data_IF_833496076508
#
_entry.id   IF_833496076508
#
_cell.length_a   1.000
_cell.length_b   1.000
_cell.length_c   1.000
_cell.angle_alpha   90.00
_cell.angle_beta   90.00
_cell.angle_gamma   90.00
#
_symmetry.space_group_name_H-M   'P 1'
#
loop_
_entity.id
_entity.type
_entity.pdbx_description
1 polymer ?
#
# COMPACT_ATOMS: atom_id res chain seq x y z
N UNK A 1 6.64 -26.61 -2.67
CA UNK A 1 6.73 -27.23 -1.72
C UNK A 1 7.95 -26.69 -1.07
N UNK A 2 9.02 -25.47 -0.84
CA UNK A 2 9.97 -25.36 -0.16
C UNK A 2 10.05 -26.25 1.60
N UNK A 3 8.86 -25.95 1.96
CA UNK A 3 8.95 -26.76 3.36
C UNK A 3 9.29 -27.80 3.47
N UNK A 4 9.17 -28.58 2.66
CA UNK A 4 8.96 -30.12 2.85
C UNK A 4 10.97 -30.48 2.61
N UNK A 5 11.33 -29.62 1.91
CA UNK A 5 13.08 -29.67 1.68
C UNK A 5 13.26 -29.52 2.89
N UNK A 6 13.38 -28.54 3.55
CA UNK A 6 13.88 -27.23 4.46
C UNK A 6 13.80 -28.91 5.99
N UNK A 7 12.43 -29.53 5.79
CA UNK A 7 12.20 -30.82 6.66
C UNK A 7 13.39 -31.99 6.46
N UNK A 8 13.33 -32.07 5.67
CA UNK A 8 14.11 -33.36 4.66
C UNK A 8 15.81 -33.16 5.05
N UNK A 9 16.26 -32.13 5.09
CA UNK A 9 17.37 -31.19 5.16
C UNK A 9 17.63 -31.62 7.28
N UNK A 10 16.89 -31.03 7.60
CA UNK A 10 16.67 -31.03 8.93
C UNK A 10 16.78 -32.55 9.31
N UNK A 11 16.29 -33.65 9.10
CA UNK A 11 15.82 -34.99 9.12
C UNK A 11 17.60 -35.44 8.90
N UNK A 12 17.97 -35.44 7.68
CA UNK A 12 19.05 -35.31 7.59
C UNK A 12 20.46 -35.24 8.52
N UNK A 13 20.66 -33.72 9.03
CA UNK A 13 21.16 -33.17 10.19
C UNK A 13 20.86 -34.50 11.44
N UNK A 14 19.96 -34.48 11.94
CA UNK A 14 19.30 -35.44 12.85
C UNK A 14 20.61 -36.99 12.78
N UNK A 15 19.97 -37.42 11.45
CA UNK A 15 20.23 -38.76 11.01
C UNK A 15 22.51 -38.42 11.97
N UNK A 16 22.59 -37.55 10.67
CA UNK A 16 24.52 -37.34 11.46
C UNK A 16 24.37 -37.27 12.78
N UNK A 17 23.73 -36.74 13.21
CA UNK A 17 23.99 -36.33 14.74
C UNK A 17 23.55 -37.82 15.81
N UNK A 18 22.96 -38.66 15.05
CA UNK A 18 22.84 -39.88 15.57
C UNK A 18 23.75 -41.11 14.93
N UNK A 19 24.30 -40.44 14.23
CA UNK A 19 25.52 -41.11 13.48
C UNK A 19 24.81 -42.97 13.01
N UNK A 20 23.75 -42.05 12.00
CA UNK A 20 22.69 -43.51 11.32
C UNK A 20 22.12 -43.05 10.14
N UNK A 21 21.98 -44.01 9.13
CA UNK A 21 21.66 -43.83 7.82
C UNK A 21 20.25 -44.45 8.11
N UNK A 22 19.99 -45.08 9.11
CA UNK A 22 18.37 -45.36 8.80
C UNK A 22 17.60 -44.84 9.59
N UNK A 23 17.04 -43.36 9.14
CA UNK A 23 16.18 -42.39 9.24
C UNK A 23 15.41 -41.96 8.49
N UNK A 24 14.25 -42.28 8.62
CA UNK A 24 13.64 -41.64 7.44
C UNK A 24 12.12 -40.46 7.62
N UNK A 25 11.84 -39.63 7.33
CA UNK A 25 10.88 -38.42 7.29
C UNK A 25 9.49 -38.79 6.78
N UNK A 26 8.67 -38.24 7.78
CA UNK A 26 7.22 -38.68 7.46
C UNK A 26 6.55 -37.77 7.90
N UNK A 27 5.64 -37.16 6.90
CA UNK A 27 4.99 -36.36 6.87
C UNK A 27 3.18 -36.69 6.34
N UNK A 28 2.44 -35.98 7.64
CA UNK A 28 1.19 -36.69 8.00
C UNK A 28 0.04 -35.55 7.39
N UNK A 29 -0.51 -35.80 6.50
CA UNK A 29 -1.74 -34.49 5.94
C UNK A 29 -3.05 -35.01 5.69
N UNK A 30 -4.02 -34.33 5.65
CA UNK A 30 -5.36 -34.99 5.35
C UNK A 30 -5.37 -36.15 4.31
N UNK A 31 -4.59 -36.43 3.50
CA UNK A 31 -5.17 -37.34 2.37
C UNK A 31 -4.14 -38.90 2.43
N UNK A 32 -3.55 -38.49 4.06
CA UNK A 32 -2.56 -39.77 4.41
C UNK A 32 -1.32 -39.70 4.63
N UNK A 33 -0.19 -40.29 5.07
CA UNK A 33 1.09 -40.57 5.37
C UNK A 33 2.34 -40.44 4.41
N UNK A 34 3.26 -39.40 3.95
CA UNK A 34 3.66 -39.56 3.06
C UNK A 34 5.52 -39.92 3.90
N UNK A 35 5.75 -40.74 2.89
CA UNK A 35 7.59 -40.58 3.32
C UNK A 35 8.03 -40.30 2.07
N UNK A 36 9.30 -38.94 2.84
CA UNK A 36 10.43 -38.12 2.07
C UNK A 36 11.35 -39.12 1.85
N UNK A 37 11.65 -38.69 0.57
CA UNK A 37 13.27 -39.46 0.47
C UNK A 37 13.71 -38.80 -1.11
N UNK A 38 14.95 -38.35 -1.15
CA UNK A 38 15.66 -38.07 -2.33
C UNK A 38 15.65 -39.27 -3.45
N UNK A 39 15.17 -38.79 -4.74
CA UNK A 39 15.24 -39.08 -5.51
C UNK A 39 16.78 -39.61 -6.02
N UNK A 40 17.68 -40.81 -6.39
CA UNK A 40 18.84 -41.28 -6.47
C UNK A 40 19.03 -41.19 -8.15
N UNK A 41 18.10 -42.12 -9.17
CA UNK A 41 17.41 -41.84 -10.31
C UNK A 41 17.73 -40.48 -11.06
N UNK A 42 17.39 -39.26 -10.41
CA UNK A 42 17.32 -38.09 -11.26
C UNK A 42 18.95 -37.56 -10.79
N UNK A 43 19.35 -36.57 -12.20
CA UNK A 43 20.53 -36.17 -12.66
C UNK A 43 20.37 -34.77 -11.74
N UNK A 44 19.36 -34.58 -10.59
CA UNK A 44 18.83 -33.28 -10.23
C UNK A 44 19.05 -33.55 -8.87
N UNK A 45 20.77 -33.01 -8.49
CA UNK A 45 20.90 -33.48 -6.42
C UNK A 45 20.17 -33.34 -5.30
N UNK A 46 18.91 -32.53 -6.09
CA UNK A 46 17.99 -31.65 -5.05
C UNK A 46 16.49 -32.16 -5.45
N UNK A 47 16.27 -33.18 -6.03
CA UNK A 47 15.40 -33.21 -6.22
C UNK A 47 14.18 -34.10 -5.13
N UNK A 48 14.05 -33.60 -4.23
CA UNK A 48 13.17 -34.35 -2.90
C UNK A 48 11.46 -34.71 -3.23
N UNK A 49 11.48 -36.27 -3.57
CA UNK A 49 9.76 -36.88 -3.59
C UNK A 49 9.48 -37.02 -2.24
N UNK A 50 7.49 -37.60 -2.57
CA UNK A 50 6.95 -37.67 -1.07
C UNK A 50 6.59 -39.18 -1.95
N UNK A 51 6.63 -40.21 -1.23
CA UNK A 51 5.32 -41.21 -1.50
C UNK A 51 4.20 -41.49 -0.51
N UNK A 52 3.17 -41.76 -0.55
CA UNK A 52 2.40 -42.20 -0.23
C UNK A 52 2.40 -43.27 0.51
N UNK A 53 2.45 -43.65 1.57
CA UNK A 53 2.96 -45.26 2.27
C UNK A 53 1.01 -45.43 2.75
N UNK A 54 0.95 -47.06 2.34
CA UNK A 54 -0.67 -47.44 3.05
C UNK A 54 -0.49 -47.87 4.60
N UNK A 55 0.74 -48.28 4.89
CA UNK A 55 1.10 -48.67 6.63
C UNK A 55 1.92 -48.29 6.82
N UNK A 56 2.17 -47.42 8.14
CA UNK A 56 3.56 -47.23 8.41
C UNK A 56 4.62 -48.26 8.67
N UNK A 57 5.48 -48.71 8.41
CA UNK A 57 6.68 -49.68 7.85
C UNK A 57 7.19 -49.65 9.79
N UNK A 58 7.21 -50.85 10.12
CA UNK A 58 7.85 -50.99 11.42
C UNK A 58 8.04 -49.62 12.43
N UNK A 59 7.39 -50.13 13.44
CA UNK A 59 7.26 -48.83 14.70
C UNK A 59 8.74 -48.53 15.03
N UNK A 60 8.89 -47.18 14.61
CA UNK A 60 10.69 -46.81 14.86
C UNK A 60 10.84 -47.10 16.79
N UNK A 61 12.48 -47.35 16.40
CA UNK A 61 12.99 -47.56 17.56
C UNK A 61 12.73 -46.33 18.57
N UNK A 62 13.27 -44.89 18.10
CA UNK A 62 13.03 -43.76 18.10
C UNK A 62 12.32 -43.14 17.70
N UNK A 63 11.04 -42.00 18.11
CA UNK A 63 10.48 -41.02 17.17
C UNK A 63 10.35 -39.37 17.71
N UNK A 64 11.16 -39.08 16.65
CA UNK A 64 11.33 -37.52 17.30
C UNK A 64 9.93 -37.01 16.29
N UNK A 65 9.55 -35.91 17.27
CA UNK A 65 7.74 -35.15 16.43
C UNK A 65 8.54 -34.11 16.05
N UNK A 66 8.03 -33.31 15.27
CA UNK A 66 8.71 -31.80 14.39
C UNK A 66 7.14 -30.99 15.27
N UNK A 67 7.20 -30.35 15.49
CA UNK A 67 5.95 -29.24 16.25
C UNK A 67 5.93 -27.91 15.55
N UNK A 68 5.29 -27.52 15.07
CA UNK A 68 5.25 -26.40 15.00
C UNK A 68 4.78 -25.23 15.85
N UNK A 69 5.07 -23.61 15.89
CA UNK A 69 4.36 -22.85 17.39
C UNK A 69 2.91 -23.23 17.72
N UNK A 70 2.27 -23.24 16.98
CA UNK A 70 0.43 -23.52 16.73
C UNK A 70 0.47 -25.05 17.37
N UNK A 71 1.43 -25.99 18.09
CA UNK A 71 1.28 -27.26 18.35
C UNK A 71 1.09 -27.86 17.52
N UNK A 72 0.80 -27.69 16.38
CA UNK A 72 0.29 -28.74 15.07
C UNK A 72 1.91 -29.53 14.51
N UNK A 73 1.48 -30.81 14.48
CA UNK A 73 2.07 -31.94 14.19
C UNK A 73 2.97 -31.58 12.16
N UNK A 74 4.11 -30.95 12.06
CA UNK A 74 4.71 -30.76 10.72
C UNK A 74 5.36 -31.86 10.09
N UNK A 75 5.58 -32.82 10.88
CA UNK A 75 6.25 -34.17 10.21
C UNK A 75 7.05 -34.84 11.71
N UNK A 76 7.43 -36.11 11.15
CA UNK A 76 7.80 -37.31 12.29
C UNK A 76 9.08 -37.33 11.87
N UNK A 77 10.08 -37.78 12.25
CA UNK A 77 11.40 -38.30 12.37
C UNK A 77 11.95 -39.50 12.87
N UNK A 78 11.63 -40.41 12.16
CA UNK A 78 11.59 -42.27 12.44
C UNK A 78 13.07 -42.55 12.75
N UNK A 79 13.69 -42.82 13.84
CA UNK A 79 14.75 -43.80 13.72
C UNK A 79 14.54 -44.81 13.90
N UNK A 80 15.35 -46.09 13.07
CA UNK A 80 14.96 -47.47 13.06
C UNK A 80 16.39 -48.00 13.72
N UNK A 81 17.19 -47.60 14.32
CA UNK A 81 18.42 -47.61 14.93
C UNK A 81 18.19 -47.30 16.49
N UNK A 82 19.29 -47.55 17.06
CA UNK A 82 19.10 -47.08 18.89
C UNK A 82 20.28 -45.76 18.79
N UNK A 83 19.26 -44.62 19.22
CA UNK A 83 19.94 -43.49 19.84
C UNK A 83 20.14 -43.14 21.29
N UNK A 84 21.12 -42.54 21.10
CA UNK A 84 21.70 -42.70 22.95
C UNK A 84 21.07 -41.43 23.25
N UNK A 85 21.13 -41.31 24.98
CA UNK A 85 20.58 -40.18 24.97
C UNK A 85 21.09 -38.59 25.13
N UNK A 86 22.43 -38.61 24.81
CA UNK A 86 23.09 -37.91 24.08
C UNK A 86 22.91 -37.18 23.38
N UNK A 87 22.64 -38.08 22.27
CA UNK A 87 22.00 -37.58 21.13
C UNK A 87 20.84 -37.15 20.47
N UNK A 88 20.23 -37.68 21.79
CA UNK A 88 18.47 -37.10 21.84
C UNK A 88 18.69 -36.07 22.35
N UNK A 89 19.19 -35.40 22.94
CA UNK A 89 19.13 -34.06 23.51
C UNK A 89 19.48 -32.96 22.86
N UNK A 90 20.53 -33.53 21.73
CA UNK A 90 21.07 -32.44 20.60
C UNK A 90 20.09 -32.58 19.38
N UNK A 91 19.50 -33.61 19.02
CA UNK A 91 18.16 -33.74 18.38
C UNK A 91 17.51 -32.88 17.94
N UNK A 92 16.67 -32.87 20.15
CA UNK A 92 15.57 -32.12 20.71
C UNK A 92 15.76 -30.67 20.28
N UNK A 93 17.47 -30.29 20.71
CA UNK A 93 17.77 -28.77 20.79
C UNK A 93 17.01 -28.33 18.91
N UNK A 94 18.16 -29.10 18.45
CA UNK A 94 18.13 -28.46 16.87
C UNK A 94 16.55 -28.14 16.55
N UNK A 95 16.17 -29.53 16.30
CA UNK A 95 14.60 -29.37 16.45
C UNK A 95 13.76 -28.50 16.98
N UNK A 96 13.97 -27.54 18.07
CA UNK A 96 13.70 -26.65 18.36
C UNK A 96 14.00 -24.99 17.49
N UNK A 97 14.65 -25.15 17.71
CA UNK A 97 15.66 -23.83 16.89
C UNK A 97 15.03 -24.33 15.47
N UNK A 98 14.92 -25.21 15.04
CA UNK A 98 14.44 -24.91 13.56
C UNK A 98 13.14 -24.95 13.43
N UNK A 99 12.07 -25.21 14.46
CA UNK A 99 10.48 -25.27 14.45
C UNK A 99 10.53 -23.60 14.80
N UNK A 100 11.25 -22.70 15.41
CA UNK A 100 11.23 -21.32 15.44
C UNK A 100 11.57 -21.08 14.05
N UNK A 101 12.93 -21.01 13.13
CA UNK A 101 13.23 -20.49 11.86
C UNK A 101 12.17 -21.17 10.94
N UNK A 102 11.46 -21.94 11.15
CA UNK A 102 10.27 -22.35 9.97
C UNK A 102 9.52 -21.20 10.20
N UNK A 103 9.14 -21.51 11.65
CA UNK A 103 7.63 -20.20 11.51
C UNK A 103 8.22 -18.58 11.24
N UNK A 104 8.86 -18.20 11.36
CA UNK A 104 10.16 -16.92 11.27
C UNK A 104 9.71 -16.87 9.37
N UNK A 105 9.99 -17.82 8.89
CA UNK A 105 10.07 -17.81 7.34
C UNK A 105 8.65 -18.09 7.26
N UNK A 106 7.53 -18.47 7.63
CA UNK A 106 6.47 -18.98 7.46
C UNK A 106 5.65 -17.41 7.52
N UNK A 107 5.99 -17.18 8.41
CA UNK A 107 5.17 -15.31 8.98
C UNK A 107 6.12 -14.15 7.78
N UNK A 108 7.14 -14.60 7.89
CA UNK A 108 7.89 -13.28 6.87
C UNK A 108 6.93 -13.44 5.22
N UNK A 109 7.01 -14.93 4.89
CA UNK A 109 6.49 -15.17 3.44
C UNK A 109 5.03 -15.03 3.86
N UNK A 110 3.65 -14.89 4.81
CA UNK A 110 3.04 -14.21 5.01
C UNK A 110 2.45 -12.86 4.87
N UNK A 111 3.53 -12.29 5.58
CA UNK A 111 3.27 -10.49 5.30
C UNK A 111 3.56 -9.78 3.85
N UNK A 112 4.46 -11.20 3.13
CA UNK A 112 4.95 -10.78 1.83
C UNK A 112 3.45 -11.10 0.94
N UNK A 113 2.83 -12.50 1.43
CA UNK A 113 1.46 -12.54 0.48
C UNK A 113 0.49 -12.07 0.49
N UNK A 114 0.35 -11.39 2.43
CA UNK A 114 -0.70 -10.20 2.32
C UNK A 114 -0.39 -8.65 1.79
N UNK A 115 0.29 -8.44 0.69
CA UNK A 115 0.43 -7.53 -0.08
C UNK A 115 -0.60 -6.58 -0.59
N UNK A 116 -1.53 -7.38 -0.52
CA UNK A 116 -3.01 -6.84 -0.87
C UNK A 116 -3.53 -6.03 0.00
N UNK A 117 -3.31 -5.57 1.33
CA UNK A 117 -3.23 -5.12 2.35
C UNK A 117 -1.91 -4.00 2.29
N UNK A 118 -0.77 -4.32 1.77
CA UNK A 118 0.21 -3.70 1.80
C UNK A 118 -0.02 -2.61 0.96
N UNK A 119 -0.55 -2.75 -0.58
CA UNK A 119 -1.01 -1.69 -0.96
C UNK A 119 -2.16 -0.44 -0.64
N UNK A 120 -2.59 -0.90 0.15
CA UNK A 120 -3.51 0.02 1.39
C UNK A 120 -2.76 0.82 2.24
N UNK A 121 -2.32 0.02 3.28
CA UNK A 121 -1.23 0.51 4.21
C UNK A 121 0.13 1.39 3.75
N UNK A 122 0.74 0.89 2.35
CA UNK A 122 1.72 1.54 1.89
C UNK A 122 1.31 2.82 1.37
N UNK A 123 0.13 3.09 0.35
CA UNK A 123 -0.82 4.57 0.48
C UNK A 123 -1.28 4.87 1.19
N UNK A 124 -1.96 4.49 2.59
CA UNK A 124 -2.10 5.17 3.58
C UNK A 124 -0.79 6.30 4.28
N UNK A 125 0.21 5.44 4.62
CA UNK A 125 1.51 5.76 4.84
C UNK A 125 2.12 6.80 3.94
N UNK A 126 2.04 6.16 2.57
CA UNK A 126 2.15 7.57 1.36
C UNK A 126 1.30 8.82 1.72
N UNK A 127 0.55 8.86 2.16
CA UNK A 127 -0.27 9.29 2.18
C UNK A 127 0.01 10.30 3.23
N UNK A 128 -0.05 9.86 4.79
CA UNK A 128 0.41 10.14 5.74
C UNK A 128 2.12 10.99 5.77
N UNK A 129 2.76 10.38 5.24
CA UNK A 129 4.21 10.92 5.28
C UNK A 129 4.27 11.74 3.63
N UNK A 130 3.43 12.20 3.10
CA UNK A 130 2.89 13.08 2.09
C UNK A 130 2.39 14.41 3.11
N UNK A 131 1.39 14.54 3.62
CA UNK A 131 0.90 15.21 4.56
C UNK A 131 2.05 15.56 5.19
N UNK A 132 2.87 14.32 6.43
CA UNK A 132 3.58 15.01 7.06
C UNK A 132 4.90 16.52 6.91
N UNK A 133 5.35 16.10 4.69
CA UNK A 133 6.04 16.94 4.59
C UNK A 133 5.39 18.33 3.80
N UNK A 134 4.11 18.19 3.53
CA UNK A 134 3.25 19.63 3.98
C UNK A 134 3.73 20.23 4.74
N UNK A 135 3.05 19.76 6.06
CA UNK A 135 2.96 20.31 7.56
C UNK A 135 4.52 20.92 7.57
N UNK A 136 5.51 20.04 7.51
CA UNK A 136 6.97 20.51 7.35
C UNK A 136 7.07 21.86 6.95
N UNK A 137 6.68 21.26 5.30
CA UNK A 137 7.35 22.56 4.63
C UNK A 137 6.52 23.99 4.41
N UNK A 138 5.36 24.00 5.46
CA UNK A 138 4.23 25.13 5.66
C UNK A 138 5.24 25.54 7.21
N UNK A 139 5.57 25.09 7.95
CA UNK A 139 5.48 25.45 9.02
C UNK A 139 7.13 25.61 9.16
N UNK A 140 8.20 25.20 8.27
CA UNK A 140 9.74 25.82 8.24
C UNK A 140 9.76 26.89 7.54
N UNK A 141 9.07 27.55 6.45
CA UNK A 141 8.79 28.74 6.04
C UNK A 141 8.00 29.41 6.62
N UNK A 142 8.81 30.67 7.13
CA UNK A 142 8.09 31.47 8.35
C UNK A 142 7.47 32.58 6.79
N UNK A 143 6.68 32.56 5.84
CA UNK A 143 6.81 33.16 4.82
C UNK A 143 4.94 33.34 4.62
N UNK A 144 5.11 34.55 3.74
CA UNK A 144 3.37 35.35 3.81
C UNK A 144 2.72 33.60 3.30
N UNK A 145 1.34 34.38 4.15
CA UNK A 145 0.21 33.78 3.39
C UNK A 145 -0.35 33.32 1.95
N UNK A 146 0.07 34.09 1.57
CA UNK A 146 -0.07 33.43 -0.12
C UNK A 146 0.95 32.20 -0.23
N UNK A 147 2.32 32.51 0.00
CA UNK A 147 2.85 31.57 -0.05
C UNK A 147 2.69 30.08 0.25
N UNK A 148 1.99 30.00 1.66
CA UNK A 148 1.79 29.24 2.07
C UNK A 148 0.62 28.58 1.42
N UNK A 149 -0.03 29.56 0.67
CA UNK A 149 -1.29 28.79 0.21
C UNK A 149 -1.59 28.09 -1.30
N UNK A 150 -0.39 28.92 -1.51
CA UNK A 150 0.37 28.20 -3.04
C UNK A 150 1.09 26.82 -3.16
N UNK A 151 1.68 26.83 -1.93
CA UNK A 151 2.44 25.71 -1.72
C UNK A 151 1.32 24.16 -1.35
N UNK A 152 0.70 24.68 -0.74
CA UNK A 152 -0.87 23.65 -0.30
C UNK A 152 -1.93 23.42 -1.36
N UNK A 153 -2.35 24.35 -2.50
CA UNK A 153 -2.96 23.99 -3.56
C UNK A 153 -1.88 23.34 -4.56
N UNK A 154 -0.50 24.01 -4.64
CA UNK A 154 0.25 22.76 -5.58
C UNK A 154 0.70 21.20 -5.46
N UNK A 155 0.46 20.94 -3.73
CA UNK A 155 0.23 19.93 -3.19
C UNK A 155 -0.92 19.38 -2.85
N UNK A 156 -2.25 19.68 -2.52
CA UNK A 156 -3.57 19.08 -3.29
C UNK A 156 -3.55 18.80 -4.88
N UNK A 157 -2.96 19.60 -5.24
CA UNK A 157 -3.52 19.10 -6.71
C UNK A 157 -2.37 18.03 -7.14
N UNK A 158 -1.29 17.71 -6.63
CA UNK A 158 -0.55 16.48 -7.24
C UNK A 158 -1.10 15.53 -6.29
N UNK A 159 -1.40 15.40 -5.01
CA UNK A 159 -2.06 14.78 -4.50
C UNK A 159 -3.47 13.72 -5.35
N UNK A 160 -4.64 14.64 -5.75
CA UNK A 160 -5.58 14.20 -6.62
C UNK A 160 -4.97 13.86 -8.40
N UNK A 161 -4.06 14.43 -8.68
CA UNK A 161 -3.71 14.27 -10.39
C UNK A 161 -4.57 15.19 -10.83
N UNK A 162 -4.57 16.27 -10.43
CA UNK A 162 -5.39 17.49 -11.14
C UNK A 162 -4.40 18.22 -11.96
N UNK A 163 -4.80 18.35 -13.12
CA UNK A 163 -3.50 19.60 -14.04
C UNK A 163 -3.65 20.50 -13.68
N UNK A 164 -4.50 21.57 -13.03
CA UNK A 164 -4.64 22.70 -12.70
C UNK A 164 -5.17 23.01 -10.99
N UNK A 165 -5.04 23.59 -10.19
CA UNK A 165 -6.24 24.48 -9.20
C UNK A 165 -6.02 25.90 -9.33
N UNK A 166 -7.25 26.08 -9.12
CA UNK A 166 -7.53 27.43 -8.41
C UNK A 166 -7.97 27.89 -7.06
N UNK A 167 -7.54 28.66 -6.42
CA UNK A 167 -9.19 30.16 -5.68
C UNK A 167 -9.55 31.08 -5.71
N UNK A 168 -10.72 30.47 -5.24
CA UNK A 168 -11.63 31.87 -5.20
C UNK A 168 -12.20 32.81 -4.15
N UNK A 169 -11.71 33.49 -3.48
CA UNK A 169 -12.39 34.28 -2.55
C UNK A 169 -13.86 34.71 -2.64
N UNK A 170 -14.56 34.31 -1.24
CA UNK A 170 -15.80 34.92 -1.56
C UNK A 170 -16.37 36.44 -0.52
N UNK A 171 -16.19 37.41 -1.51
CA UNK A 171 -17.15 38.60 -1.37
C UNK A 171 -18.34 39.01 -0.98
N UNK A 172 -18.48 38.87 0.38
CA UNK A 172 -20.02 38.78 0.88
C UNK A 172 -20.70 40.03 0.89
N UNK A 173 -19.74 40.86 0.33
CA UNK A 173 -20.83 42.38 0.28
C UNK A 173 -21.31 42.57 -0.84
N UNK A 174 -20.55 42.28 -2.38
CA UNK A 174 -20.68 42.36 -3.47
C UNK A 174 -21.46 41.41 -3.91
N UNK A 175 -21.52 40.29 -3.34
CA UNK A 175 -22.18 39.00 -3.63
C UNK A 175 -21.23 38.07 -5.08
N UNK A 176 -19.69 38.39 -5.12
CA UNK A 176 -19.04 37.97 -5.99
C UNK A 176 -17.96 37.69 -5.29
N UNK A 177 -17.49 36.34 -6.58
CA UNK A 177 -16.51 35.38 -6.64
C UNK A 177 -14.83 36.11 -7.23
N UNK A 178 -14.03 36.33 -6.17
CA UNK A 178 -12.74 36.63 -6.97
C UNK A 178 -11.50 35.71 -6.81
N UNK A 179 -10.65 35.03 -8.07
CA UNK A 179 -9.56 34.17 -7.90
C UNK A 179 -8.75 35.02 -7.19
N UNK A 180 -8.41 35.08 -6.23
CA UNK A 180 -7.07 35.03 -5.76
C UNK A 180 -5.35 34.19 -6.33
N UNK A 181 -5.76 33.37 -6.58
CA UNK A 181 -5.14 32.56 -7.10
C UNK A 181 -5.46 31.44 -8.11
N UNK A 182 -4.81 31.64 -9.60
CA UNK A 182 -5.12 31.04 -10.59
C UNK A 182 -4.27 30.16 -11.43
N UNK A 183 -4.62 28.68 -11.85
CA UNK A 183 -3.84 28.27 -13.03
C UNK A 183 -2.37 28.04 -12.37
N UNK A 184 -2.57 26.99 -11.30
CA UNK A 184 -1.32 26.75 -10.20
C UNK A 184 -1.27 25.29 -10.54
N UNK A 185 -0.55 24.54 -11.34
CA UNK A 185 0.25 23.62 -12.28
C UNK A 185 0.98 23.24 -13.56
N UNK A 186 0.81 24.48 -14.17
CA UNK A 186 1.95 24.42 -15.10
C UNK A 186 3.16 24.85 -14.67
N UNK A 187 4.46 24.37 -14.93
CA UNK A 187 5.67 24.72 -14.55
C UNK A 187 6.24 26.11 -14.82
N UNK A 188 5.29 26.80 -15.29
CA UNK A 188 5.79 28.59 -15.87
C UNK A 188 5.07 29.62 -14.61
N UNK A 189 6.01 30.26 -14.57
CA UNK A 189 5.78 31.58 -13.60
C UNK A 189 4.17 32.28 -14.14
N UNK A 190 3.75 32.81 -12.90
CA UNK A 190 2.07 33.12 -13.15
C UNK A 190 2.08 33.96 -14.33
N UNK A 191 1.14 33.27 -15.11
CA UNK A 191 -0.02 34.19 -16.43
C UNK A 191 -0.56 34.96 -15.25
N UNK A 192 -0.37 36.50 -15.03
CA UNK A 192 -0.21 38.37 -15.20
C UNK A 192 -1.27 38.42 -16.30
N UNK A 193 -2.17 39.38 -15.67
CA UNK A 193 -3.37 40.64 -16.07
C UNK A 193 -3.96 41.08 -15.07
N UNK A 194 -3.32 41.54 -14.41
CA UNK A 194 -3.51 42.76 -13.32
C UNK A 194 -4.93 43.90 -12.95
N UNK A 195 -5.40 44.00 -12.03
CA UNK A 195 -6.18 44.37 -11.18
C UNK A 195 -5.72 45.69 -11.23
N UNK A 196 -6.34 47.03 -10.57
CA UNK A 196 -6.09 48.44 -10.43
C UNK A 196 -4.91 48.62 -9.11
N UNK A 197 -4.54 47.88 -8.51
CA UNK A 197 -3.29 47.19 -7.90
C UNK A 197 -2.28 46.73 -8.71
N UNK A 198 -2.54 46.34 -9.74
CA UNK A 198 -1.59 45.51 -10.38
C UNK A 198 -1.22 43.86 -10.63
N UNK A 199 -2.77 43.32 -10.07
CA UNK A 199 -2.89 42.29 -9.54
C UNK A 199 -3.86 41.17 -10.76
N UNK A 200 -3.53 40.12 -11.46
CA UNK A 200 -4.52 39.82 -12.13
C UNK A 200 -6.28 38.73 -11.31
N UNK A 201 -6.78 39.41 -11.39
CA UNK A 201 -8.35 38.82 -11.19
C UNK A 201 -9.08 39.16 -11.59
N UNK A 202 -9.71 37.31 -11.95
CA UNK A 202 -10.92 36.98 -12.25
C UNK A 202 -11.68 37.40 -11.62
N UNK A 203 -12.84 38.26 -11.77
CA UNK A 203 -13.89 37.99 -10.93
C UNK A 203 -15.16 37.53 -11.51
N UNK A 204 -16.72 37.54 -10.70
CA UNK A 204 -17.87 36.63 -11.45
C UNK A 204 -18.96 36.71 -10.19
N UNK A 205 -20.08 36.68 -10.35
CA UNK A 205 -20.95 36.52 -9.59
C UNK A 205 -21.52 35.62 -8.76
N UNK A 206 -21.31 35.34 -7.70
CA UNK A 206 -21.42 33.93 -6.64
C UNK A 206 -23.13 33.18 -7.10
N UNK A 207 -23.69 34.07 -7.89
CA UNK A 207 -24.85 33.62 -8.20
C UNK A 207 -24.40 31.95 -9.37
N UNK A 208 -23.19 32.48 -10.75
CA UNK A 208 -22.59 31.86 -11.52
C UNK A 208 -21.78 30.56 -10.98
N UNK A 209 -21.45 29.13 -12.14
CA UNK A 209 -20.82 28.75 -11.92
C UNK A 209 -21.07 27.27 -10.92
N UNK A 210 -20.14 26.33 -11.18
CA UNK A 210 -20.29 25.38 -10.06
C UNK A 210 -19.47 26.16 -8.79
N UNK A 211 -18.73 26.79 -8.68
CA UNK A 211 -17.94 27.85 -7.79
C UNK A 211 -18.77 28.36 -6.98
N UNK A 212 -20.05 29.21 -7.79
CA UNK A 212 -20.73 29.68 -6.76
C UNK A 212 -22.13 28.99 -6.26
N UNK A 213 -22.02 27.74 -6.61
CA UNK A 213 -23.16 26.97 -6.13
C UNK A 213 -22.70 26.89 -4.71
N UNK A 214 -20.89 26.08 -4.88
CA UNK A 214 -20.66 25.50 -3.82
C UNK A 214 -20.61 26.68 -2.53
N UNK A 215 -19.96 27.79 -2.73
CA UNK A 215 -19.46 28.59 -2.21
C UNK A 215 -21.53 29.39 -1.45
N UNK A 216 -22.62 29.11 -2.03
CA UNK A 216 -23.63 29.36 -1.45
C UNK A 216 -24.61 28.19 -0.65
N UNK A 217 -24.12 26.67 -1.26
CA UNK A 217 -24.53 25.70 -0.33
C UNK A 217 -23.41 25.07 0.69
N UNK A 218 -22.33 25.54 0.84
CA UNK A 218 -21.17 24.78 1.64
C UNK A 218 -21.01 23.35 1.20
N UNK A 219 -21.49 22.77 0.52
CA UNK A 219 -21.17 21.40 -0.32
C UNK A 219 -20.62 21.23 -1.52
N UNK A 220 -19.18 20.72 -1.09
CA UNK A 220 -18.93 19.89 -2.39
C UNK A 220 -19.02 19.63 -3.38
N UNK A 221 -18.25 19.74 -4.29
CA UNK A 221 -18.97 19.27 -5.82
C UNK A 221 -18.27 18.26 -6.44
N UNK A 222 -18.66 17.02 -7.19
CA UNK A 222 -17.34 16.51 -7.89
C UNK A 222 -18.22 16.07 -9.21
N UNK A 223 -17.50 16.73 -9.96
CA UNK A 223 -18.54 16.47 -11.49
C UNK A 223 -17.63 15.69 -12.64
N UNK A 224 -17.89 14.58 -12.94
CA UNK A 224 -17.03 14.01 -14.13
C UNK A 224 -17.22 14.49 -15.66
N UNK A 225 -17.93 15.52 -15.54
CA UNK A 225 -18.25 15.97 -17.32
C UNK A 225 -18.95 18.01 -16.84
N UNK A 226 -17.67 18.56 -16.93
CA UNK A 226 -18.49 20.24 -16.97
C UNK A 226 -19.52 20.71 -17.42
N UNK A 227 -19.08 20.18 -19.39
CA UNK A 227 -20.03 20.71 -19.89
C UNK A 227 -21.36 20.12 -20.08
N UNK A 228 -21.62 18.90 -19.49
CA UNK A 228 -23.61 18.30 -19.07
C UNK A 228 -24.00 19.24 -18.26
N UNK A 229 -22.62 19.40 -17.04
CA UNK A 229 -23.33 20.18 -15.66
C UNK A 229 -24.38 21.52 -16.14
N UNK A 230 -25.48 21.62 -15.85
CA UNK A 230 -26.02 22.93 -15.83
C UNK A 230 -25.46 24.13 -15.13
N UNK A 231 -25.45 23.79 -14.23
CA UNK A 231 -24.39 25.47 -13.05
C UNK A 231 -22.77 25.63 -13.75
N UNK A 232 -22.18 25.01 -14.97
CA UNK A 232 -21.27 25.11 -15.73
C UNK A 232 -21.15 26.43 -15.95
N UNK A 233 -20.18 26.99 -16.21
CA UNK A 233 -19.66 28.39 -16.71
C UNK A 233 -18.57 28.30 -17.84
N UNK A 234 -18.85 28.12 -19.40
CA UNK A 234 -18.12 27.89 -20.31
C UNK A 234 -17.02 29.81 -20.04
N UNK A 235 -17.35 30.75 -19.67
CA UNK A 235 -17.00 32.01 -20.03
C UNK A 235 -15.22 31.89 -19.96
N UNK A 236 -15.19 31.18 -18.41
CA UNK A 236 -13.69 30.91 -18.00
C UNK A 236 -13.34 30.30 -18.97
N UNK A 237 -13.27 29.12 -19.51
CA UNK A 237 -12.85 28.12 -20.53
C UNK A 237 -12.67 29.20 -21.79
N UNK A 238 -13.55 30.01 -22.23
CA UNK A 238 -13.15 30.67 -23.64
C UNK A 238 -12.57 31.56 -23.56
N UNK A 239 -12.30 32.30 -22.10
CA UNK A 239 -10.87 33.13 -21.80
C UNK A 239 -10.23 32.57 -21.87
N UNK A 240 -9.78 31.82 -21.56
CA UNK A 240 -8.22 31.42 -21.11
C UNK A 240 -8.03 30.03 -22.20
N UNK A 241 -8.34 29.74 -23.13
CA UNK A 241 -8.49 28.60 -23.96
C UNK A 241 -8.68 27.59 -23.50
N UNK A 242 -9.02 27.28 -22.50
CA UNK A 242 -8.79 25.46 -21.46
C UNK A 242 -10.17 25.23 -21.84
N UNK A 243 -10.33 23.88 -21.82
CA UNK A 243 -11.49 22.84 -21.82
C UNK A 243 -11.07 21.88 -20.76
N UNK A 244 -12.06 22.35 -19.50
CA UNK A 244 -12.60 21.77 -18.54
C UNK A 244 -13.53 20.56 -18.58
N UNK A 245 -12.94 19.04 -18.20
CA UNK A 245 -13.25 18.04 -18.39
C UNK A 245 -14.06 17.77 -16.90
N UNK A 246 -13.08 17.36 -15.56
CA UNK A 246 -13.76 16.94 -14.77
C UNK A 246 -13.46 18.53 -13.42
N UNK A 247 -14.52 18.27 -12.72
CA UNK A 247 -14.15 19.37 -12.19
C UNK A 247 -14.10 19.01 -10.22
N UNK A 248 -13.02 19.32 -9.41
CA UNK A 248 -13.44 19.33 -7.82
C UNK A 248 -13.67 20.33 -7.36
N UNK A 249 -14.76 20.84 -6.26
CA UNK A 249 -14.71 21.91 -6.00
C UNK A 249 -15.48 21.90 -4.84
N UNK A 250 -14.42 22.00 -3.16
CA UNK A 250 -14.07 22.04 -2.09
C UNK A 250 -14.46 23.23 -1.22
N UNK A 251 -15.36 23.71 -0.40
CA UNK A 251 -15.53 24.83 0.31
C UNK A 251 -14.16 24.57 1.60
N UNK A 252 -13.71 26.10 1.69
CA UNK A 252 -12.69 25.82 3.11
C UNK A 252 -13.21 27.06 3.67
N UNK A 253 -13.22 26.62 5.28
CA UNK A 253 -13.80 27.46 5.77
C UNK A 253 -12.70 28.11 7.24
N UNK A 254 -12.36 29.64 6.37
CA UNK A 254 -11.09 30.05 7.61
C UNK A 254 -11.96 31.24 8.67
N UNK A 255 -11.83 31.00 9.78
CA UNK A 255 -12.65 31.71 10.58
C UNK A 255 -13.88 32.11 10.71
N UNK A 256 -15.02 31.55 10.08
CA UNK A 256 -15.79 31.84 9.73
C UNK A 256 -15.96 32.66 8.20
N UNK A 257 -15.00 32.91 7.34
CA UNK A 257 -15.09 33.24 6.36
C UNK A 257 -15.08 31.82 5.10
N UNK A 258 -15.86 31.87 4.04
CA UNK A 258 -15.72 30.54 2.87
C UNK A 258 -14.76 31.31 2.07
N UNK A 259 -13.77 30.42 1.66
CA UNK A 259 -12.77 30.19 0.66
C UNK A 259 -13.01 29.10 -0.08
N UNK A 260 -13.23 29.22 -1.54
CA UNK A 260 -13.36 27.98 -2.20
C UNK A 260 -11.99 27.66 -2.95
N UNK A 261 -12.17 26.24 -2.44
CA UNK A 261 -10.69 25.56 -3.63
C UNK A 261 -11.62 25.04 -4.66
N UNK A 262 -10.98 25.26 -5.88
CA UNK A 262 -11.44 24.74 -7.15
C UNK A 262 -10.11 23.82 -8.12
N UNK A 263 -10.34 22.51 -8.68
CA UNK A 263 -9.38 21.69 -8.94
C UNK A 263 -9.95 21.46 -10.04
N UNK A 264 -9.52 21.63 -11.72
CA UNK A 264 -9.62 20.73 -12.31
C UNK A 264 -9.08 20.32 -13.03
N UNK A 265 -9.71 19.09 -13.88
CA UNK A 265 -8.79 18.08 -14.58
C UNK A 265 -8.84 18.25 -16.17
N UNK A 266 -7.92 18.13 -17.45
CA UNK A 266 -8.08 17.77 -18.32
C UNK A 266 -8.23 16.41 -18.68
N UNK A 267 -9.09 16.05 -20.01
CA UNK A 267 -8.95 15.18 -20.07
C UNK A 267 -7.73 14.08 -20.51
N UNK A 268 -7.93 12.46 -19.93
CA UNK A 268 -6.72 11.82 -19.99
C UNK A 268 -6.17 12.15 -21.25
N UNK A 269 -5.49 12.00 -22.46
CA UNK A 269 -5.10 11.91 -23.61
C UNK A 269 -4.71 10.50 -23.73
N UNK A 270 -5.46 9.72 -24.33
CA UNK A 270 -5.35 8.42 -24.38
C UNK A 270 -4.10 8.07 -25.39
#
# INVERSE_FOLDING_TARGET
>A
MPAVRILYELAQCCAQVANTDLCELVIQNEEGVFLVYKDRDSNDEHQIKCRKVKRARRNPMHLQKLIDVNEGNIGEIHFNSPVSERDRQIINVICTWAGGSLHYAQVATQLERTGSSSELFTRQRRLNQFLLDVAKSIFQDIVSMDTVIIKVMNFAAKLVDADRASLFLVDNKNHELYARIFDVGKGGEELEKINRDGHKEIRFSMSRGIAGHVASTGEGLNIENAYEDTRFNPEVDSKTGYTTKTILCMPIFIRGRSVLYYLWQKPQTA
#
